data_IF_590596374793
#
_entry.id   IF_590596374793
#
_cell.length_a   1.000
_cell.length_b   1.000
_cell.length_c   1.000
_cell.angle_alpha   90.00
_cell.angle_beta   90.00
_cell.angle_gamma   90.00
#
_symmetry.space_group_name_H-M   'P 1'
#
loop_
_entity.id
_entity.type
_entity.pdbx_description
1 polymer ?
#
# COMPACT_ATOMS: atom_id res chain seq x y z
N UNK A 1 9.44 11.12 16.21
CA UNK A 1 8.30 11.28 15.24
C UNK A 1 7.35 12.14 15.35
N UNK A 2 7.12 13.04 16.39
CA UNK A 2 6.38 14.66 15.88
C UNK A 2 6.64 15.02 14.93
N UNK A 3 8.27 16.06 14.93
CA UNK A 3 8.97 16.40 13.78
C UNK A 3 8.26 15.79 12.09
N UNK A 4 8.18 14.67 12.06
CA UNK A 4 7.86 13.92 10.98
C UNK A 4 6.50 14.19 10.30
N UNK A 5 6.10 13.49 11.21
CA UNK A 5 4.14 13.89 11.13
C UNK A 5 4.07 15.74 11.26
N UNK A 6 4.49 16.52 12.19
CA UNK A 6 4.13 17.81 11.82
C UNK A 6 4.49 18.32 10.01
N UNK A 7 6.04 17.68 9.59
CA UNK A 7 6.29 18.14 8.22
C UNK A 7 5.23 17.93 7.30
N UNK A 8 5.05 16.09 7.48
CA UNK A 8 4.23 15.56 6.50
C UNK A 8 3.19 16.22 6.41
N UNK A 9 2.47 16.82 7.42
CA UNK A 9 0.66 17.39 7.79
C UNK A 9 0.76 19.00 6.99
N UNK A 10 2.39 19.93 7.19
CA UNK A 10 1.92 21.08 7.10
C UNK A 10 2.90 21.29 5.60
N UNK A 11 3.50 20.58 4.83
CA UNK A 11 4.29 20.52 3.84
C UNK A 11 3.49 20.65 2.59
N UNK A 12 3.29 21.59 2.10
CA UNK A 12 2.68 22.05 0.97
C UNK A 12 3.96 22.32 -0.65
N UNK A 13 3.60 21.35 -1.32
CA UNK A 13 4.47 21.41 -2.26
C UNK A 13 3.23 21.96 -3.60
N UNK A 14 3.80 23.22 -4.19
CA UNK A 14 3.25 23.30 -5.85
C UNK A 14 3.95 22.73 -6.92
N UNK A 15 3.51 22.86 -7.83
CA UNK A 15 3.91 21.77 -9.17
C UNK A 15 4.74 22.34 -9.45
N UNK A 16 5.54 23.96 -9.58
CA UNK A 16 7.12 24.29 -9.72
C UNK A 16 8.06 23.75 -8.81
N UNK A 17 7.55 23.29 -7.47
CA UNK A 17 8.14 23.02 -6.48
C UNK A 17 8.44 21.79 -6.50
N UNK A 18 8.12 20.79 -7.36
CA UNK A 18 7.60 19.15 -7.20
C UNK A 18 8.96 18.70 -6.34
N UNK A 19 10.00 19.31 -7.19
CA UNK A 19 11.50 18.75 -6.70
C UNK A 19 11.81 18.78 -5.26
N UNK A 20 10.98 19.44 -4.64
CA UNK A 20 11.24 19.94 -3.12
C UNK A 20 10.79 18.86 -2.03
N UNK A 21 9.85 17.64 -2.79
CA UNK A 21 9.56 16.63 -1.98
C UNK A 21 10.93 15.47 -1.50
N UNK A 22 11.78 15.83 -2.88
CA UNK A 22 12.24 14.64 -2.51
C UNK A 22 13.37 14.44 -1.10
N UNK A 23 13.77 15.04 -0.53
CA UNK A 23 14.53 15.01 1.08
C UNK A 23 13.33 14.00 1.85
N UNK A 24 11.96 15.00 1.60
CA UNK A 24 11.05 14.08 2.12
C UNK A 24 10.97 12.85 2.27
N UNK A 25 10.45 12.22 1.18
CA UNK A 25 10.64 10.93 0.11
C UNK A 25 11.62 10.21 0.76
N UNK A 26 12.96 10.67 0.64
CA UNK A 26 13.92 9.75 1.25
C UNK A 26 14.15 9.75 2.35
N UNK A 27 13.75 10.74 3.49
CA UNK A 27 13.51 10.55 4.95
C UNK A 27 12.80 9.54 5.17
N UNK A 28 11.36 9.32 4.33
CA UNK A 28 10.11 8.52 4.57
C UNK A 28 10.89 6.82 4.17
N UNK A 29 11.29 6.61 3.09
CA UNK A 29 12.03 5.62 2.47
C UNK A 29 12.97 5.12 3.18
N UNK A 30 13.68 5.94 4.22
CA UNK A 30 15.43 5.85 5.30
C UNK A 30 14.25 4.98 5.88
N UNK A 31 13.11 5.52 6.28
CA UNK A 31 12.32 5.14 8.05
C UNK A 31 11.38 4.06 7.68
N UNK A 32 11.09 3.64 6.36
CA UNK A 32 9.93 2.52 6.63
C UNK A 32 10.17 1.53 5.23
N UNK A 33 10.97 1.93 4.66
CA UNK A 33 11.12 0.86 3.55
C UNK A 33 12.38 -0.12 3.49
N UNK A 34 13.24 0.67 4.68
CA UNK A 34 14.79 0.00 4.52
C UNK A 34 14.28 -1.10 6.35
N UNK A 35 14.11 -0.57 7.01
CA UNK A 35 13.44 -0.72 8.26
C UNK A 35 11.71 -1.42 8.15
N UNK A 36 11.73 -2.63 8.65
CA UNK A 36 10.42 -3.06 8.83
C UNK A 36 9.86 -2.58 9.78
N UNK A 37 9.03 -1.72 10.20
CA UNK A 37 8.20 -0.74 10.81
C UNK A 37 7.28 -1.48 11.31
N UNK A 38 7.49 -2.14 12.83
CA UNK A 38 5.91 -2.70 13.50
C UNK A 38 5.06 -1.94 13.41
N UNK A 39 3.78 -2.23 13.25
CA UNK A 39 1.93 -2.12 13.23
C UNK A 39 2.03 -1.07 14.50
N UNK A 40 2.66 -0.99 15.91
CA UNK A 40 2.58 -0.38 16.78
C UNK A 40 2.88 0.90 16.46
N UNK A 41 4.40 1.07 15.64
CA UNK A 41 5.28 2.37 15.75
C UNK A 41 4.35 2.86 14.83
N UNK A 42 3.89 2.62 13.64
CA UNK A 42 3.04 3.38 12.71
C UNK A 42 1.65 4.01 13.64
N UNK A 43 0.92 2.96 14.35
CA UNK A 43 0.19 3.82 15.28
C UNK A 43 0.34 5.03 16.02
N UNK A 44 1.81 4.77 16.91
CA UNK A 44 2.15 5.44 17.73
C UNK A 44 2.91 6.91 16.79
N UNK A 45 3.19 6.63 15.67
CA UNK A 45 3.32 7.68 14.78
C UNK A 45 1.73 8.44 14.37
N UNK A 46 0.95 7.74 14.39
CA UNK A 46 0.06 8.65 13.52
C UNK A 46 -1.00 8.99 15.11
N UNK A 47 -1.03 8.45 15.95
CA UNK A 47 -1.63 9.04 17.04
C UNK A 47 -0.94 10.22 18.17
N UNK A 48 0.26 10.13 17.65
CA UNK A 48 1.25 11.21 18.45
C UNK A 48 0.59 12.67 18.49
N UNK A 49 0.52 13.43 19.93
CA UNK A 49 -0.30 14.65 20.48
C UNK A 49 0.80 15.52 19.64
N UNK A 50 0.84 16.30 19.26
CA UNK A 50 1.50 17.33 18.96
C UNK A 50 1.51 18.71 19.93
N UNK A 51 2.58 19.05 20.53
CA UNK A 51 2.34 19.82 22.56
C UNK A 51 1.92 21.27 21.79
N UNK A 52 2.12 21.83 20.35
CA UNK A 52 2.01 22.88 19.82
C UNK A 52 0.96 23.30 19.30
N UNK A 53 0.08 22.20 19.01
CA UNK A 53 -0.98 22.33 18.58
C UNK A 53 -2.34 22.72 19.23
N UNK A 54 -2.93 23.95 20.28
CA UNK A 54 -3.20 23.88 21.12
C UNK A 54 -4.98 23.79 20.56
N UNK A 55 -5.13 23.46 19.77
CA UNK A 55 -6.87 22.65 19.39
C UNK A 55 -6.90 21.46 18.33
N UNK A 56 -6.00 21.14 17.80
CA UNK A 56 -5.85 20.70 16.77
C UNK A 56 -5.71 18.96 17.49
N UNK A 57 -7.06 17.78 16.96
CA UNK A 57 -6.44 16.94 18.19
C UNK A 57 -5.83 15.48 17.38
N UNK A 58 -5.63 14.50 18.00
CA UNK A 58 -4.72 13.64 16.91
C UNK A 58 -5.04 13.02 15.83
N UNK A 59 -5.10 14.13 14.73
CA UNK A 59 -5.51 13.46 13.61
C UNK A 59 -4.13 12.82 13.13
N UNK A 60 -4.56 12.12 12.31
CA UNK A 60 -3.26 10.93 11.57
C UNK A 60 -2.32 11.59 10.21
N UNK A 61 -1.70 10.57 10.25
CA UNK A 61 0.03 11.52 9.11
C UNK A 61 -2.01 11.80 7.62
N UNK A 62 -1.80 13.03 7.18
CA UNK A 62 -2.33 13.43 5.93
C UNK A 62 -1.42 13.14 4.41
N UNK A 63 -1.30 11.87 3.56
CA UNK A 63 -0.60 11.96 2.80
C UNK A 63 -1.42 12.88 1.47
N UNK A 64 -2.74 13.43 1.45
CA UNK A 64 -3.04 13.83 0.05
C UNK A 64 -2.94 14.51 -0.54
N UNK A 65 -2.09 15.63 -0.20
CA UNK A 65 -0.74 16.59 -1.07
C UNK A 65 0.27 15.92 -1.86
N UNK A 66 1.06 14.76 -0.73
CA UNK A 66 2.08 14.10 -0.90
C UNK A 66 2.04 13.36 -2.10
N UNK A 67 0.70 12.71 -2.30
CA UNK A 67 0.49 11.74 -3.57
C UNK A 67 0.47 12.57 -4.66
N UNK A 68 -0.12 13.75 -4.46
CA UNK A 68 -0.15 14.98 -6.00
C UNK A 68 1.23 15.45 -6.21
N UNK A 69 1.94 15.55 -5.42
CA UNK A 69 3.38 16.61 -5.34
C UNK A 69 4.20 15.43 -5.58
N UNK A 70 4.37 13.44 -5.38
CA UNK A 70 4.76 12.66 -6.19
C UNK A 70 4.48 12.63 -7.61
N UNK A 71 3.43 12.83 -7.87
CA UNK A 71 3.08 12.74 -9.48
C UNK A 71 3.72 13.88 -10.23
N UNK A 72 3.47 14.67 -9.59
CA UNK A 72 4.42 16.15 -10.30
C UNK A 72 6.18 15.58 -10.16
N UNK A 73 6.55 15.55 -9.45
CA UNK A 73 8.08 14.80 -8.83
C UNK A 73 8.20 13.40 -10.24
N UNK A 74 7.62 12.86 -9.99
CA UNK A 74 7.82 11.80 -11.42
C UNK A 74 7.75 12.59 -12.36
N UNK A 75 6.72 13.13 -13.22
CA UNK A 75 6.43 13.97 -14.34
C UNK A 75 7.73 14.80 -14.56
N UNK A 76 8.65 15.65 -13.57
CA UNK A 76 10.02 16.11 -13.97
C UNK A 76 11.19 15.07 -14.11
N UNK A 77 10.75 14.11 -13.42
CA UNK A 77 12.41 13.32 -13.27
C UNK A 77 11.74 11.79 -14.00
N UNK A 78 11.54 11.69 -15.24
CA UNK A 78 11.13 10.33 -15.91
C UNK A 78 12.60 9.25 -15.65
N UNK A 79 12.09 7.92 -15.39
CA UNK A 79 13.00 7.57 -15.26
C UNK A 79 13.26 6.82 -16.58
N UNK A 80 14.61 7.09 -16.98
CA UNK A 80 15.04 7.29 -18.77
C UNK A 80 15.71 5.40 -19.02
N UNK A 81 15.85 4.80 -18.18
CA UNK A 81 16.24 3.06 -18.22
C UNK A 81 15.50 1.89 -18.87
N UNK A 82 14.36 2.43 -18.62
CA UNK A 82 13.00 1.51 -18.77
C UNK A 82 12.64 1.32 -19.96
N UNK A 83 12.75 0.50 -21.26
CA UNK A 83 11.75 0.24 -22.44
C UNK A 83 10.21 0.31 -21.85
N UNK A 84 9.38 1.56 -21.50
CA UNK A 84 8.44 1.01 -21.39
C UNK A 84 7.37 1.52 -21.84
N UNK A 85 5.96 1.75 -21.54
CA UNK A 85 4.84 2.68 -22.40
C UNK A 85 4.94 4.48 -21.67
N UNK A 86 4.73 5.47 -22.74
CA UNK A 86 4.55 6.62 -22.06
C UNK A 86 4.08 6.70 -20.50
N UNK A 87 2.74 5.87 -20.37
CA UNK A 87 1.97 6.04 -19.61
C UNK A 87 2.68 5.26 -18.08
N UNK A 88 3.58 4.05 -18.43
CA UNK A 88 4.37 3.33 -17.10
C UNK A 88 5.13 4.16 -16.93
N UNK A 89 5.70 4.88 -17.34
CA UNK A 89 7.01 6.27 -16.66
C UNK A 89 6.19 6.69 -15.84
N UNK A 90 4.94 7.59 -15.89
CA UNK A 90 4.39 8.08 -15.10
C UNK A 90 4.15 7.17 -13.82
N UNK A 91 3.20 6.21 -14.16
CA UNK A 91 2.39 5.25 -12.63
C UNK A 91 3.26 4.56 -12.34
N UNK A 92 4.12 3.87 -13.05
CA UNK A 92 5.10 2.74 -11.80
C UNK A 92 6.05 3.25 -11.11
N UNK A 93 6.73 4.75 -11.29
CA UNK A 93 7.56 5.55 -10.17
C UNK A 93 6.34 6.15 -9.03
N UNK A 94 5.42 6.57 -9.75
CA UNK A 94 4.59 7.24 -8.40
C UNK A 94 3.89 6.04 -7.65
N UNK A 95 3.62 4.75 -7.88
CA UNK A 95 3.43 3.99 -6.97
C UNK A 95 4.12 3.38 -6.02
N UNK A 96 5.38 3.88 -6.68
CA UNK A 96 6.74 3.71 -5.77
C UNK A 96 6.50 4.21 -4.19
N UNK A 97 6.11 5.43 -4.23
CA UNK A 97 6.12 6.46 -3.38
C UNK A 97 4.50 6.37 -2.56
N UNK A 98 3.35 6.13 -3.47
CA UNK A 98 2.38 5.51 -2.77
C UNK A 98 2.73 4.25 -1.57
N UNK A 99 3.17 3.47 -2.26
CA UNK A 99 3.75 2.24 -1.32
C UNK A 99 4.56 3.09 -0.11
N UNK A 100 5.75 3.90 -0.44
CA UNK A 100 6.24 4.49 0.98
C UNK A 100 5.65 5.01 1.44
N UNK A 101 4.68 5.75 1.17
CA UNK A 101 3.75 6.79 1.94
C UNK A 101 2.57 5.46 2.79
N UNK A 102 1.96 4.28 2.20
CA UNK A 102 0.99 3.35 2.82
C UNK A 102 1.80 2.88 3.80
N UNK A 103 3.26 2.12 3.98
CA UNK A 103 4.23 2.18 5.17
C UNK A 103 4.08 2.53 6.71
N UNK A 104 3.83 4.14 6.02
CA UNK A 104 4.23 5.07 7.26
C UNK A 104 2.62 5.67 7.76
N UNK A 105 1.54 4.98 7.22
CA UNK A 105 0.21 5.62 7.61
C UNK A 105 -0.97 4.42 8.10
N UNK A 106 -2.03 4.79 8.77
CA UNK A 106 -2.97 3.75 9.20
C UNK A 106 -3.84 3.61 7.62
N UNK A 107 -4.05 2.50 7.86
CA UNK A 107 -4.90 2.31 6.47
C UNK A 107 -6.31 2.90 5.97
N UNK A 108 -7.10 3.22 7.46
CA UNK A 108 -8.36 4.14 7.08
C UNK A 108 -8.05 5.46 6.68
N UNK A 109 -6.74 6.33 7.20
CA UNK A 109 -6.24 7.82 7.55
C UNK A 109 -5.72 7.66 5.80
N UNK A 110 -5.29 6.50 5.33
CA UNK A 110 -4.54 6.53 3.82
C UNK A 110 -5.27 6.64 2.83
N UNK A 111 -6.85 5.74 3.02
CA UNK A 111 -7.94 5.74 2.27
C UNK A 111 -8.46 7.23 2.09
N UNK A 112 -8.49 8.00 3.55
CA UNK A 112 -9.50 9.56 3.22
C UNK A 112 -8.83 10.24 2.46
N UNK A 113 -6.78 9.93 2.95
CA UNK A 113 -5.49 10.81 2.02
C UNK A 113 -6.08 10.49 0.46
N UNK A 114 -6.30 9.50 0.16
CA UNK A 114 -6.83 9.16 -1.31
C UNK A 114 -7.97 9.99 -1.52
N UNK A 115 -8.73 9.62 -1.22
CA UNK A 115 -10.14 10.12 -1.65
C UNK A 115 -9.45 11.66 -1.81
N UNK A 116 -9.06 12.41 -0.80
CA UNK A 116 -8.99 14.12 -0.83
C UNK A 116 -8.06 14.18 -1.91
N UNK A 117 -7.03 13.54 -2.17
CA UNK A 117 -5.53 13.67 -2.80
C UNK A 117 -5.65 14.67 -4.05
N UNK A 118 -7.04 13.99 -5.43
CA UNK A 118 -7.08 14.66 -6.36
C UNK A 118 -8.66 15.44 -6.36
N UNK A 119 -9.35 15.53 -5.37
CA UNK A 119 -10.96 16.40 -5.61
C UNK A 119 -10.74 17.38 -6.08
N UNK A 120 -10.05 18.17 -5.89
CA UNK A 120 -9.82 19.79 -6.25
C UNK A 120 -10.10 19.85 -7.82
N UNK A 121 -10.73 20.92 -8.15
CA UNK A 121 -10.71 20.90 -9.90
C UNK A 121 -9.86 21.48 -10.62
N UNK A 122 -8.71 22.37 -9.76
CA UNK A 122 -7.05 22.48 -9.98
C UNK A 122 -6.54 20.91 -10.56
N UNK A 123 -6.76 19.97 -9.69
CA UNK A 123 -6.19 18.48 -10.04
C UNK A 123 -6.81 17.51 -11.26
N UNK A 124 -7.90 18.12 -12.02
CA UNK A 124 -8.42 17.72 -12.67
C UNK A 124 -7.46 16.89 -13.76
N UNK A 125 -6.31 17.44 -15.02
CA UNK A 125 -5.85 16.91 -15.63
C UNK A 125 -5.17 16.27 -15.15
N UNK A 126 -4.30 16.13 -14.12
CA UNK A 126 -3.77 15.08 -13.24
C UNK A 126 -4.27 14.10 -12.90
N UNK A 127 -5.60 14.29 -12.14
CA UNK A 127 -6.73 12.97 -11.87
C UNK A 127 -6.60 12.56 -13.74
N UNK A 128 -6.93 12.79 -14.41
CA UNK A 128 -7.26 12.08 -15.59
C UNK A 128 -6.46 11.62 -16.52
N UNK A 129 -4.63 11.93 -15.98
CA UNK A 129 -3.88 12.08 -16.69
C UNK A 129 -3.58 10.27 -16.01
N UNK A 130 -3.85 10.26 -14.10
CA UNK A 130 -3.08 8.95 -13.53
C UNK A 130 -4.35 8.10 -14.01
N UNK A 131 -5.49 8.92 -14.08
CA UNK A 131 -6.81 7.51 -14.31
C UNK A 131 -6.60 6.65 -15.46
N UNK A 132 -5.79 7.43 -16.19
CA UNK A 132 -5.30 6.95 -17.92
C UNK A 132 -4.37 6.13 -17.77
N UNK A 133 -3.39 6.39 -16.96
CA UNK A 133 -2.14 5.23 -16.61
C UNK A 133 -2.85 4.56 -16.12
N UNK A 134 -3.23 4.29 -15.02
CA UNK A 134 -3.70 3.35 -14.91
C UNK A 134 -4.56 2.38 -15.15
N UNK A 135 -5.50 2.52 -16.30
CA UNK A 135 -6.10 1.41 -17.00
C UNK A 135 -5.35 1.07 -18.41
N UNK A 136 -4.32 1.71 -18.64
CA UNK A 136 -3.06 1.63 -19.46
C UNK A 136 -2.21 0.56 -19.49
N UNK A 137 -2.12 -0.29 -20.26
CA UNK A 137 -0.80 -1.74 -20.17
C UNK A 137 -1.05 -2.56 -19.65
N UNK A 138 -2.51 -2.70 -18.50
CA UNK A 138 -3.02 -4.10 -18.20
C UNK A 138 -2.22 -5.55 -18.21
N UNK A 139 -2.00 -5.41 -19.83
CA UNK A 139 -1.61 -6.31 -20.38
C UNK A 139 0.18 -6.55 -20.17
N UNK A 140 0.84 -5.73 -19.88
CA UNK A 140 2.15 -5.98 -19.09
C UNK A 140 2.41 -6.12 -17.77
N UNK A 141 0.99 -6.40 -16.94
CA UNK A 141 1.11 -6.55 -15.59
C UNK A 141 1.54 -7.72 -15.20
N UNK A 142 2.78 -8.50 -15.30
CA UNK A 142 3.52 -10.02 -15.33
C UNK A 142 4.26 -10.41 -15.90
N UNK A 143 4.18 -9.58 -17.90
CA UNK A 143 5.23 -10.43 -18.80
C UNK A 143 6.53 -9.71 -18.38
N UNK A 144 7.45 -10.41 -17.90
CA UNK A 144 8.91 -10.14 -17.91
C UNK A 144 9.63 -10.78 -18.53
N UNK A 145 9.61 -11.77 -19.85
CA UNK A 145 10.00 -12.68 -20.72
C UNK A 145 11.02 -13.53 -20.05
N UNK A 146 11.34 -13.95 -18.74
CA UNK A 146 11.84 -15.17 -17.76
C UNK A 146 10.84 -16.08 -17.50
N UNK A 147 11.09 -16.80 -18.34
CA UNK A 147 10.21 -18.32 -18.07
C UNK A 147 10.79 -19.13 -16.95
N UNK A 148 10.12 -18.99 -16.05
CA UNK A 148 10.62 -20.34 -14.96
C UNK A 148 9.89 -20.30 -13.55
N UNK A 149 8.58 -19.28 -13.52
CA UNK A 149 8.07 -19.41 -12.41
C UNK A 149 6.52 -18.19 -12.10
N UNK A 150 5.53 -19.44 -11.96
CA UNK A 150 3.81 -19.23 -12.59
C UNK A 150 3.97 -18.42 -11.33
N UNK A 151 4.30 -18.92 -10.23
CA UNK A 151 4.16 -18.40 -8.60
C UNK A 151 4.28 -16.89 -8.41
N UNK A 152 6.17 -16.37 -9.40
CA UNK A 152 6.18 -14.90 -9.19
C UNK A 152 5.71 -14.43 -10.24
N UNK A 153 4.99 -14.71 -11.10
CA UNK A 153 4.53 -13.85 -12.36
C UNK A 153 2.83 -13.34 -11.54
N UNK A 154 2.63 -14.19 -10.86
CA UNK A 154 0.94 -14.68 -10.51
C UNK A 154 1.12 -13.29 -9.48
N UNK A 155 2.43 -13.42 -8.38
CA UNK A 155 2.80 -12.54 -7.13
C UNK A 155 2.73 -10.90 -7.82
N UNK A 156 3.50 -10.77 -9.14
CA UNK A 156 3.91 -9.62 -9.63
C UNK A 156 2.33 -9.50 -10.15
N UNK A 157 1.85 -9.79 -10.79
CA UNK A 157 -0.05 -9.30 -11.30
C UNK A 157 -0.42 -8.64 -10.24
N UNK A 158 -1.09 -9.53 -9.20
CA UNK A 158 -1.47 -9.32 -8.00
C UNK A 158 -1.11 -7.79 -7.23
N UNK A 159 0.67 -7.47 -7.12
CA UNK A 159 1.09 -7.03 -6.76
C UNK A 159 0.83 -5.27 -7.89
N UNK A 160 1.06 -5.54 -9.00
CA UNK A 160 0.77 -4.30 -9.85
C UNK A 160 -0.69 -4.21 -9.64
N UNK A 161 -1.78 -5.16 -9.67
CA UNK A 161 -3.01 -4.94 -9.81
C UNK A 161 -3.32 -4.25 -8.77
N UNK A 162 -2.84 -4.25 -7.32
CA UNK A 162 -3.12 -3.27 -6.35
C UNK A 162 -2.46 -2.03 -6.23
N UNK A 163 -1.64 -2.25 -6.87
CA UNK A 163 -1.18 -0.41 -7.37
C UNK A 163 -2.03 0.14 -7.80
N UNK A 164 -1.98 -0.15 -9.31
CA UNK A 164 -3.22 0.43 -10.15
C UNK A 164 -4.33 0.41 -9.59
N UNK A 165 -5.25 0.19 -8.61
CA UNK A 165 -6.01 0.06 -7.80
C UNK A 165 -6.22 1.31 -6.59
N UNK A 166 -5.19 1.40 -6.55
CA UNK A 166 -4.63 2.65 -5.35
C UNK A 166 -4.39 4.17 -6.50
N UNK A 167 -4.45 4.05 -7.63
CA UNK A 167 -4.18 5.29 -8.42
C UNK A 167 -5.88 5.43 -8.81
N UNK A 168 -6.82 4.52 -9.12
CA UNK A 168 -8.54 4.66 -8.76
C UNK A 168 -8.87 5.36 -8.05
N UNK A 169 -8.43 4.85 -6.91
CA UNK A 169 -9.03 5.06 -5.33
C UNK A 169 -8.56 6.41 -5.31
N UNK A 170 -7.70 7.01 -5.86
CA UNK A 170 -7.23 8.36 -5.68
C UNK A 170 -8.22 9.61 -6.37
N UNK A 171 -8.58 8.81 -7.91
CA UNK A 171 -8.85 9.93 -8.72
C UNK A 171 -10.19 9.71 -8.79
N UNK A 172 -11.02 8.61 -8.77
CA UNK A 172 -12.45 8.32 -9.32
C UNK A 172 -13.06 9.22 -7.79
N UNK A 173 -12.87 9.88 -6.97
CA UNK A 173 -13.68 10.95 -6.35
C UNK A 173 -13.52 12.48 -7.19
N UNK A 174 -12.64 12.44 -7.98
CA UNK A 174 -12.81 14.08 -9.22
C UNK A 174 -13.85 13.94 -10.13
N UNK A 175 -14.19 15.02 -9.99
CA UNK A 175 -15.74 15.55 -10.92
C UNK A 175 -15.06 15.44 -12.41
N UNK A 176 -13.45 15.66 -13.15
CA UNK A 176 -13.64 15.47 -14.20
C UNK A 176 -13.39 13.90 -14.63
N UNK A 177 -12.92 13.00 -13.89
CA UNK A 177 -12.88 12.25 -14.00
C UNK A 177 -13.87 10.93 -14.02
N UNK A 178 -15.19 11.53 -13.31
CA UNK A 178 -16.18 10.64 -13.25
C UNK A 178 -17.30 11.41 -14.47
N UNK A 179 -17.26 12.65 -14.93
CA UNK A 179 -16.93 13.06 -16.35
C UNK A 179 -16.87 12.31 -17.43
N UNK A 180 -15.59 12.19 -17.74
CA UNK A 180 -15.06 10.79 -18.85
C UNK A 180 -15.48 9.56 -18.37
N UNK A 181 -15.64 9.17 -17.17
CA UNK A 181 -16.52 7.76 -17.00
C UNK A 181 -17.79 8.09 -17.31
N UNK A 182 -18.19 8.93 -17.41
CA UNK A 182 -20.07 8.65 -18.09
C UNK A 182 -20.23 9.09 -19.62
N UNK A 183 -19.24 9.43 -20.19
CA UNK A 183 -19.01 9.30 -21.42
C UNK A 183 -18.48 8.28 -22.07
N UNK A 184 -18.04 8.19 -21.63
CA UNK A 184 -16.82 6.52 -22.17
C UNK A 184 -17.34 5.28 -21.75
N UNK A 185 -18.33 5.06 -21.01
CA UNK A 185 -18.23 3.76 -20.29
C UNK A 185 -18.20 2.81 -20.52
N UNK A 186 -18.47 2.31 -22.00
CA UNK A 186 -18.47 1.63 -22.99
C UNK A 186 -16.92 1.19 -22.97
N UNK A 187 -16.29 2.38 -23.45
CA UNK A 187 -14.31 1.98 -23.42
C UNK A 187 -14.12 1.65 -22.03
N UNK A 188 -14.35 2.01 -21.13
CA UNK A 188 -13.89 2.35 -19.66
C UNK A 188 -14.46 0.33 -19.73
N UNK A 189 -15.72 0.08 -19.29
CA UNK A 189 -16.51 -1.13 -19.25
C UNK A 189 -14.96 -2.36 -20.12
N UNK A 190 -15.16 -1.93 -21.81
CA UNK A 190 -14.04 -3.40 -22.20
C UNK A 190 -12.63 -3.37 -21.48
N UNK A 191 -12.11 -2.15 -21.31
CA UNK A 191 -10.82 -2.16 -20.73
C UNK A 191 -10.95 -3.01 -19.54
N UNK A 192 -12.47 -2.74 -18.02
CA UNK A 192 -11.86 -3.22 -17.01
C UNK A 192 -11.77 -4.59 -17.06
N UNK A 193 -13.19 -5.10 -18.30
CA UNK A 193 -13.29 -6.45 -18.27
C UNK A 193 -12.32 -7.16 -18.92
N UNK A 194 -11.38 -6.64 -19.86
CA UNK A 194 -10.29 -7.12 -20.43
C UNK A 194 -9.04 -7.05 -19.01
N UNK A 195 -9.32 -6.05 -17.72
CA UNK A 195 -8.27 -6.68 -16.49
C UNK A 195 -8.64 -7.75 -16.38
N UNK A 196 -10.19 -7.77 -15.82
CA UNK A 196 -10.63 -9.22 -15.13
C UNK A 196 -10.05 -10.68 -15.69
N UNK A 197 -10.45 -10.36 -16.61
CA UNK A 197 -10.34 -11.67 -17.47
C UNK A 197 -8.63 -12.39 -17.32
N UNK A 198 -7.83 -10.90 -17.00
CA UNK A 198 -6.24 -11.53 -17.31
C UNK A 198 -6.15 -11.91 -15.53
N UNK A 199 -6.86 -11.43 -14.62
CA UNK A 199 -6.88 -11.63 -13.29
C UNK A 199 -7.46 -13.59 -13.27
N UNK A 200 -8.57 -13.75 -14.10
CA UNK A 200 -8.94 -14.42 -13.59
C UNK A 200 -8.25 -16.32 -14.53
N UNK A 201 -7.55 -16.12 -13.77
CA UNK A 201 -6.60 -17.67 -14.34
C UNK A 201 -8.06 -19.10 -14.18
N UNK A 202 -8.48 -19.13 -13.19
CA UNK A 202 -9.71 -19.31 -12.92
C UNK A 202 -11.32 -18.92 -12.44
N UNK A 203 -11.92 -19.26 -13.06
CA UNK A 203 -12.70 -18.02 -13.12
C UNK A 203 -13.79 -18.80 -11.74
N UNK A 204 -13.41 -19.69 -11.08
CA UNK A 204 -13.76 -20.25 -9.43
C UNK A 204 -13.00 -19.73 -8.82
N UNK A 205 -11.76 -19.10 -9.18
CA UNK A 205 -10.81 -18.38 -8.25
C UNK A 205 -10.33 -16.78 -8.09
N UNK A 206 -11.06 -16.46 -8.60
CA UNK A 206 -11.02 -15.24 -8.86
C UNK A 206 -11.05 -14.40 -7.88
N UNK A 207 -9.72 -13.72 -7.40
CA UNK A 207 -9.62 -13.46 -6.56
C UNK A 207 -9.46 -11.41 -6.90
N UNK A 208 -10.29 -11.13 -8.03
CA UNK A 208 -10.32 -9.75 -7.82
C UNK A 208 -10.51 -8.92 -7.19
N UNK A 209 -9.80 -8.05 -6.65
CA UNK A 209 -10.04 -6.88 -5.77
C UNK A 209 -11.13 -6.20 -5.65
N UNK A 210 -11.65 -6.18 -4.51
CA UNK A 210 -13.41 -5.56 -4.40
C UNK A 210 -13.66 -4.33 -4.85
N UNK A 211 -12.29 -3.48 -4.93
CA UNK A 211 -12.72 -2.22 -5.66
C UNK A 211 -12.95 -2.58 -7.27
N UNK A 212 -11.71 -3.54 -7.96
CA UNK A 212 -12.42 -3.86 -9.40
C UNK A 212 -13.32 -4.21 -9.76
N UNK A 213 -13.93 -5.49 -9.25
CA UNK A 213 -15.83 -5.94 -8.84
C UNK A 213 -15.95 -4.98 -8.74
N UNK A 214 -16.47 -4.09 -7.56
CA UNK A 214 -17.08 -2.92 -7.63
C UNK A 214 -17.21 -2.31 -8.76
N UNK A 215 -16.29 -1.47 -9.32
CA UNK A 215 -16.41 -0.74 -10.49
C UNK A 215 -16.58 -1.13 -11.84
N UNK A 216 -16.24 -2.40 -11.93
CA UNK A 216 -17.14 -3.43 -13.11
C UNK A 216 -18.31 -3.20 -12.93
N UNK A 217 -18.74 -4.02 -11.92
CA UNK A 217 -20.52 -4.01 -11.50
C UNK A 217 -21.30 -2.48 -11.78
N UNK A 218 -20.61 -1.82 -11.31
CA UNK A 218 -21.01 -0.26 -11.53
C UNK A 218 -21.16 -0.36 -12.94
N UNK A 219 -20.16 -0.07 -13.77
CA UNK A 219 -20.01 0.00 -14.87
C UNK A 219 -21.24 -0.46 -15.87
N UNK A 220 -21.56 -1.94 -15.65
CA UNK A 220 -22.64 -2.87 -16.36
C UNK A 220 -23.90 -2.49 -15.45
N UNK A 221 -24.28 -1.85 -14.24
CA UNK A 221 -25.69 -1.38 -14.18
C UNK A 221 -25.47 -0.14 -15.02
N UNK A 222 -24.69 0.80 -15.19
CA UNK A 222 -24.37 2.05 -15.29
C UNK A 222 -25.11 2.03 -16.86
N UNK A 223 -24.68 0.81 -18.11
CA UNK A 223 -24.78 0.42 -19.09
C UNK A 223 -26.02 -0.37 -19.29
N UNK A 224 -26.88 -0.66 -18.52
CA UNK A 224 -28.04 -1.37 -18.87
C UNK A 224 -27.65 -2.82 -19.33
N UNK A 225 -26.70 -3.52 -19.15
CA UNK A 225 -26.39 -4.68 -19.16
C UNK A 225 -26.96 -5.81 -18.73
N UNK A 226 -27.66 -6.54 -19.05
CA UNK A 226 -28.96 -7.58 -18.64
C UNK A 226 -28.62 -8.77 -18.42
N UNK A 227 -29.05 -9.47 -17.35
CA UNK A 227 -28.71 -11.44 -17.79
C UNK A 227 -28.58 -11.71 -18.84
N UNK A 228 -29.41 -11.81 -19.77
CA UNK A 228 -30.10 -12.34 -21.13
C UNK A 228 -28.80 -12.30 -22.10
N UNK A 229 -28.01 -10.97 -21.99
CA UNK A 229 -27.49 -10.41 -22.75
C UNK A 229 -25.71 -11.49 -22.76
N UNK A 230 -25.82 -12.09 -21.48
CA UNK A 230 -24.50 -12.99 -20.75
C UNK A 230 -24.30 -14.25 -21.93
N UNK A 231 -24.73 -14.30 -23.02
CA UNK A 231 -24.45 -15.33 -24.29
C UNK A 231 -23.20 -16.27 -24.26
N UNK A 232 -22.20 -15.69 -23.64
CA UNK A 232 -20.64 -16.28 -23.34
C UNK A 232 -20.01 -16.63 -22.03
N UNK A 233 -21.42 -16.83 -21.45
CA UNK A 233 -21.26 -17.98 -20.40
C UNK A 233 -20.48 -17.84 -19.21
N UNK A 234 -19.43 -16.67 -18.89
CA UNK A 234 -18.57 -17.23 -17.87
C UNK A 234 -18.04 -15.67 -16.87
N UNK A 235 -17.79 -14.92 -18.13
CA UNK A 235 -17.21 -13.58 -17.51
C UNK A 235 -17.78 -12.38 -16.49
N UNK A 236 -18.89 -11.94 -18.06
CA UNK A 236 -18.85 -10.56 -17.52
C UNK A 236 -20.21 -10.46 -16.56
N UNK A 237 -21.06 -10.68 -16.24
CA UNK A 237 -22.19 -10.53 -15.27
C UNK A 237 -21.89 -10.76 -14.11
N UNK A 238 -20.60 -12.14 -13.87
CA UNK A 238 -20.11 -12.38 -12.68
C UNK A 238 -19.61 -10.73 -11.60
N UNK A 239 -19.63 -9.97 -12.08
CA UNK A 239 -18.81 -9.25 -10.88
C UNK A 239 -20.11 -8.41 -10.11
N UNK A 240 -21.21 -8.09 -11.30
CA UNK A 240 -22.75 -8.21 -10.08
C UNK A 240 -23.12 -9.15 -9.56
N UNK A 241 -23.33 -10.21 -10.11
CA UNK A 241 -23.80 -11.19 -8.85
C UNK A 241 -23.10 -11.44 -7.87
N UNK A 242 -21.63 -11.20 -7.53
CA UNK A 242 -20.79 -11.22 -6.46
C UNK A 242 -21.03 -10.20 -5.60
N UNK A 243 -21.00 -8.76 -6.40
CA UNK A 243 -21.59 -7.33 -6.11
C UNK A 243 -22.99 -7.80 -4.81
N UNK A 244 -23.98 -8.54 -5.81
CA UNK A 244 -24.97 -8.56 -5.23
C UNK A 244 -25.15 -9.47 -3.58
N UNK A 245 -24.15 -10.57 -3.96
CA UNK A 245 -24.05 -11.59 -2.66
C UNK A 245 -23.50 -11.29 -1.47
N UNK A 246 -22.32 -10.01 -2.06
CA UNK A 246 -21.58 -9.40 -0.96
C UNK A 246 -22.51 -8.07 -0.46
N UNK A 247 -23.01 -7.39 -0.89
CA UNK A 247 -23.65 -6.51 -0.73
C UNK A 247 -25.47 -6.03 -1.27
N UNK A 248 -26.19 -6.88 -0.91
CA UNK A 248 -27.79 -6.85 -1.42
C UNK A 248 -28.21 -5.64 -1.20
N UNK A 249 -27.87 -4.97 0.11
CA UNK A 249 -28.43 -3.38 0.29
C UNK A 249 -28.30 -2.31 -0.72
N UNK A 250 -27.10 -2.81 -1.24
CA UNK A 250 -26.56 -1.68 -1.63
C UNK A 250 -27.07 -1.04 -3.48
N UNK A 251 -27.79 -0.79 -3.85
CA UNK A 251 -28.14 -0.01 -5.20
C UNK A 251 -27.07 0.61 -5.96
N UNK A 252 -26.46 -0.32 -6.57
CA UNK A 252 -25.68 0.32 -7.21
C UNK A 252 -25.39 1.27 -8.62
N UNK A 253 -27.07 1.37 -8.57
CA UNK A 253 -27.17 2.32 -9.72
C UNK A 253 -27.18 4.03 -9.06
N UNK A 254 -27.54 3.43 -8.03
CA UNK A 254 -28.12 5.13 -7.02
C UNK A 254 -26.39 5.35 -6.32
N UNK A 255 -25.67 4.83 -7.10
CA UNK A 255 -24.21 5.53 -6.34
C UNK A 255 -23.38 6.33 -7.40
N UNK A 256 -23.14 7.42 -6.98
CA UNK A 256 -22.20 8.22 -8.36
C UNK A 256 -20.49 7.62 -8.08
N UNK A 257 -20.06 7.96 -8.86
CA UNK A 257 -18.90 7.10 -9.47
C UNK A 257 -17.70 7.36 -8.29
N UNK A 258 -17.80 8.98 -8.14
CA UNK A 258 -17.05 9.47 -7.41
C UNK A 258 -16.95 9.23 -5.99
N UNK A 259 -18.10 8.42 -5.32
CA UNK A 259 -17.98 7.91 -3.95
C UNK A 259 -17.97 5.70 -4.02
N UNK A 260 -18.00 5.54 -5.72
CA UNK A 260 -17.57 3.78 -5.20
C UNK A 260 -16.24 3.98 -4.87
N UNK A 261 -15.16 4.26 -4.33
CA UNK A 261 -14.19 3.82 -3.74
C UNK A 261 -14.68 3.85 -1.99
N UNK A 262 -15.10 4.97 -1.74
CA UNK A 262 -15.32 5.28 -0.58
C UNK A 262 -16.48 3.83 0.31
N UNK A 263 -17.22 3.57 -0.63
CA UNK A 263 -18.43 3.22 -0.35
C UNK A 263 -17.90 1.18 0.01
N UNK A 264 -17.08 1.24 -0.98
CA UNK A 264 -16.20 -0.14 -1.25
C UNK A 264 -15.42 -0.15 -0.33
N UNK A 265 -14.60 0.69 0.69
CA UNK A 265 -13.78 0.78 2.08
C UNK A 265 -14.46 0.77 3.27
N UNK A 266 -15.91 1.04 3.22
CA UNK A 266 -17.04 0.96 4.38
C UNK A 266 -17.52 -0.21 4.30
N UNK A 267 -17.66 -0.90 2.93
CA UNK A 267 -17.80 -2.29 2.90
C UNK A 267 -17.20 -3.16 3.61
N UNK A 268 -15.71 -3.33 3.10
CA UNK A 268 -14.42 -3.78 3.46
C UNK A 268 -14.55 -3.80 5.65
N UNK A 269 -14.77 -2.48 6.02
CA UNK A 269 -14.67 -2.31 7.00
C UNK A 269 -15.87 -3.49 7.85
N UNK A 270 -17.03 -3.27 7.54
CA UNK A 270 -18.17 -3.81 8.15
C UNK A 270 -17.88 -5.34 7.82
N UNK A 271 -17.76 -5.70 6.96
CA UNK A 271 -17.42 -7.33 6.38
C UNK A 271 -16.25 -7.88 7.59
N UNK A 272 -15.21 -7.61 7.72
CA UNK A 272 -13.81 -7.62 8.64
C UNK A 272 -15.11 -7.76 10.23
N UNK A 273 -15.42 -6.62 10.48
CA UNK A 273 -16.10 -6.88 11.70
C UNK A 273 -17.29 -7.71 11.55
N UNK A 274 -17.82 -8.42 11.03
CA UNK A 274 -19.14 -9.37 11.13
C UNK A 274 -17.95 -10.72 10.98
N UNK A 275 -17.19 -10.53 10.16
CA UNK A 275 -16.27 -11.77 10.26
C UNK A 275 -15.22 -11.78 11.83
N UNK A 276 -15.43 -10.99 12.90
CA UNK A 276 -14.56 -10.59 13.86
C UNK A 276 -13.21 -10.65 13.61
N UNK A 277 -12.85 -10.48 12.62
CA UNK A 277 -11.66 -10.10 11.93
C UNK A 277 -11.22 -8.45 12.19
N UNK A 278 -10.18 -7.83 13.11
CA UNK A 278 -9.42 -6.69 13.72
C UNK A 278 -9.32 -5.95 11.91
N UNK A 279 -9.62 -5.22 11.43
CA UNK A 279 -9.09 -4.39 10.06
C UNK A 279 -7.44 -4.12 10.69
N UNK A 280 -6.58 -4.76 9.80
CA UNK A 280 -5.33 -4.12 10.06
C UNK A 280 -5.55 -2.75 10.45
N UNK A 281 -4.78 -1.90 11.02
CA UNK A 281 -5.25 -0.80 11.47
C UNK A 281 -3.95 -0.13 10.35
N UNK A 282 -3.12 -1.06 10.34
CA UNK A 282 -1.72 -0.57 8.97
C UNK A 282 -1.51 -1.58 7.82
N UNK A 283 -1.01 -1.48 7.33
CA UNK A 283 -0.13 -1.89 5.77
C UNK A 283 1.28 -2.41 6.15
N UNK A 284 1.12 -2.65 7.58
CA UNK A 284 2.84 -3.27 7.92
C UNK A 284 1.85 -4.76 8.90
N UNK A 285 3.07 -5.37 8.81
CA UNK A 285 2.47 -7.14 9.30
C UNK A 285 2.94 -6.66 11.33
N UNK A 286 1.91 -7.17 12.04
CA UNK A 286 2.21 -7.24 13.04
C UNK A 286 3.64 -7.72 13.40
N UNK A 287 3.65 -6.97 14.90
CA UNK A 287 5.22 -7.82 15.40
C UNK A 287 5.12 -9.37 15.52
N UNK A 288 4.21 -9.81 16.13
CA UNK A 288 4.50 -11.26 15.88
C UNK A 288 4.40 -11.96 14.49
N UNK A 289 3.64 -11.31 12.94
CA UNK A 289 4.01 -11.79 12.15
C UNK A 289 5.30 -11.76 11.54
N UNK A 290 5.87 -10.60 11.40
CA UNK A 290 7.10 -9.92 11.80
C UNK A 290 8.38 -11.03 12.29
N UNK A 291 8.33 -10.98 13.47
CA UNK A 291 9.28 -12.13 14.48
C UNK A 291 9.00 -13.60 13.60
N UNK A 292 7.90 -14.10 12.94
CA UNK A 292 8.43 -14.82 11.99
C UNK A 292 8.61 -15.10 10.90
N UNK A 293 8.16 -13.98 10.18
CA UNK A 293 9.14 -13.64 8.33
C UNK A 293 10.42 -13.13 8.67
N UNK A 294 10.38 -12.18 9.31
CA UNK A 294 11.76 -11.72 8.94
C UNK A 294 12.97 -11.93 10.17
N UNK A 295 12.83 -13.66 10.70
CA UNK A 295 13.65 -13.89 12.21
C UNK A 295 15.19 -13.31 11.79
N UNK A 296 15.90 -12.98 13.32
CA UNK A 296 17.39 -12.66 13.09
C UNK A 296 17.92 -13.66 12.67
N UNK A 297 19.07 -13.53 12.03
CA UNK A 297 19.92 -14.71 11.82
C UNK A 297 21.17 -15.00 13.37
N UNK A 298 20.64 -16.50 13.63
CA UNK A 298 22.15 -16.96 14.67
C UNK A 298 23.00 -15.97 14.78
N UNK A 299 23.53 -15.52 14.97
CA UNK A 299 25.13 -15.13 15.32
C UNK A 299 25.79 -16.11 16.05
N UNK A 300 25.47 -17.40 16.38
CA UNK A 300 26.26 -18.40 16.03
C UNK A 300 26.51 -19.21 14.64
N UNK A 301 25.66 -19.73 13.97
CA UNK A 301 25.23 -20.50 12.84
C UNK A 301 24.90 -19.76 11.45
N UNK A 302 24.16 -18.66 11.62
CA UNK A 302 23.64 -18.12 10.81
C UNK A 302 22.32 -18.46 10.27
N UNK A 303 21.45 -19.73 11.27
CA UNK A 303 19.98 -19.78 10.95
C UNK A 303 19.08 -18.85 11.54
N UNK A 304 18.56 -18.72 10.56
CA UNK A 304 17.04 -17.91 10.65
C UNK A 304 15.64 -19.06 11.19
N UNK A 305 15.24 -18.97 12.66
CA UNK A 305 14.63 -19.86 13.29
C UNK A 305 13.14 -18.58 13.80
N UNK A 306 12.29 -19.50 13.39
CA UNK A 306 11.06 -18.20 14.14
C UNK A 306 10.96 -18.06 15.62
N UNK A 307 11.73 -19.19 16.43
CA UNK A 307 12.20 -18.90 17.89
C UNK A 307 13.50 -18.87 17.80
N UNK A 308 13.86 -17.78 18.27
CA UNK A 308 15.02 -17.28 18.77
C UNK A 308 15.02 -16.77 20.69
N UNK A 309 16.26 -16.65 20.89
CA UNK A 309 16.68 -15.96 22.09
C UNK A 309 17.81 -15.32 22.19
N UNK A 310 17.28 -13.69 22.82
CA UNK A 310 18.40 -12.65 22.92
C UNK A 310 19.65 -13.02 23.87
N UNK A 311 20.93 -12.79 23.92
CA UNK A 311 21.75 -12.97 25.23
C UNK A 311 21.10 -11.75 26.41
N UNK A 312 20.52 -12.43 27.44
CA UNK A 312 20.26 -11.65 28.44
C UNK A 312 20.96 -10.66 28.85
N UNK A 313 22.30 -10.64 28.82
CA UNK A 313 23.15 -9.37 29.44
C UNK A 313 23.23 -7.99 28.24
N UNK A 314 23.76 -8.72 26.96
CA UNK A 314 23.83 -7.41 26.10
C UNK A 314 22.46 -7.07 25.17
N UNK A 315 21.16 -7.79 25.20
CA UNK A 315 20.18 -8.05 24.80
C UNK A 315 20.31 -7.44 23.06
N UNK A 316 21.59 -7.77 22.36
CA UNK A 316 21.73 -7.79 20.71
C UNK A 316 22.00 -9.05 20.33
N UNK A 317 22.53 -9.61 21.30
CA UNK A 317 23.09 -10.97 19.81
C UNK A 317 21.75 -11.90 20.14
N UNK A 318 21.61 -12.74 18.90
CA UNK A 318 20.56 -13.67 18.38
C UNK A 318 21.19 -14.84 18.35
N UNK A 319 20.39 -15.95 18.78
CA UNK A 319 21.16 -17.06 18.74
C UNK A 319 19.28 -18.23 18.65
N UNK A 320 19.59 -19.09 17.97
CA UNK A 320 18.45 -19.77 17.62
C UNK A 320 18.18 -21.36 18.76
N UNK A 321 18.64 -21.22 19.74
CA UNK A 321 19.24 -21.97 21.23
C UNK A 321 20.37 -21.71 22.12
N UNK A 322 20.15 -22.45 23.17
CA UNK A 322 21.10 -22.17 24.13
C UNK A 322 22.23 -22.55 23.97
N UNK A 323 22.78 -23.73 22.77
CA UNK A 323 23.58 -24.41 22.26
C UNK A 323 24.53 -23.63 21.36
N UNK A 324 24.08 -22.87 20.31
CA UNK A 324 24.22 -21.81 19.88
C UNK A 324 25.15 -20.91 20.67
N UNK A 325 24.52 -20.19 21.41
CA UNK A 325 25.09 -19.14 22.62
C UNK A 325 25.94 -19.69 23.59
N UNK A 326 26.39 -21.11 23.66
CA UNK A 326 26.97 -22.06 24.54
C UNK A 326 28.50 -21.75 23.71
N UNK A 327 28.44 -22.06 22.25
CA UNK A 327 29.60 -22.02 21.61
C UNK A 327 29.80 -20.46 20.84
N UNK A 328 29.19 -19.57 20.48
CA UNK A 328 29.86 -18.56 20.69
C UNK A 328 30.20 -18.05 21.23
N UNK A 329 29.90 -18.41 23.05
CA UNK A 329 30.07 -17.63 23.72
C UNK A 329 32.49 -18.09 24.12
N UNK A 330 32.28 -19.56 23.72
CA UNK A 330 33.03 -20.34 24.05
C UNK A 330 34.45 -19.74 22.64
N UNK A 331 33.91 -19.57 21.43
CA UNK A 331 34.52 -19.28 20.22
C UNK A 331 35.63 -18.54 20.13
N UNK A 332 36.82 -18.99 19.73
CA UNK A 332 38.19 -18.22 19.77
C UNK A 332 38.82 -18.14 18.50
N UNK A 333 39.31 -17.30 17.89
CA UNK A 333 39.19 -15.51 18.45
C UNK A 333 37.59 -15.08 18.12
N UNK A 334 37.78 -14.33 19.20
CA UNK A 334 35.91 -12.73 18.94
C UNK A 334 35.10 -13.71 19.53
N UNK A 335 34.75 -14.79 20.34
CA UNK A 335 33.71 -15.07 20.69
C UNK A 335 32.83 -13.89 21.37
N UNK A 336 31.63 -14.33 21.89
CA UNK A 336 30.81 -13.11 22.24
C UNK A 336 31.39 -12.75 23.74
N UNK A 337 31.60 -13.70 24.42
CA UNK A 337 32.18 -13.38 25.42
C UNK A 337 32.95 -11.83 25.63
N UNK A 338 34.03 -11.41 24.62
CA UNK A 338 34.71 -10.83 24.76
C UNK A 338 33.82 -10.07 24.17
N UNK A 339 32.85 -9.69 23.06
CA UNK A 339 32.02 -8.37 23.14
C UNK A 339 30.58 -8.37 23.47
N UNK A 340 30.57 -9.00 24.77
CA UNK A 340 29.27 -8.84 25.37
C UNK A 340 29.33 -7.36 26.12
N UNK A 341 30.25 -7.02 26.45
CA UNK A 341 30.34 -5.84 27.40
C UNK A 341 29.78 -4.67 26.86
N UNK A 342 31.00 -4.57 25.40
CA UNK A 342 30.60 -3.59 24.53
C UNK A 342 29.84 -3.36 23.68
N UNK A 343 29.04 -4.62 23.71
CA UNK A 343 27.76 -4.54 22.90
C UNK A 343 26.61 -3.87 24.24
N UNK A 344 26.70 -4.39 25.45
CA UNK A 344 25.69 -4.00 26.15
C UNK A 344 25.59 -2.68 26.43
N UNK A 345 27.07 -1.83 26.60
CA UNK A 345 27.13 -0.43 26.73
C UNK A 345 26.27 0.19 25.67
N UNK A 346 26.46 -0.15 24.38
CA UNK A 346 25.82 0.42 22.87
C UNK A 346 23.74 0.61 23.62
N UNK A 347 23.67 -0.84 24.17
CA UNK A 347 22.30 -0.74 23.96
C UNK A 347 21.66 0.21 25.89
N UNK A 348 22.64 0.48 26.30
CA UNK A 348 22.43 1.56 27.34
C UNK A 348 22.01 2.95 27.08
N UNK A 349 22.92 3.13 26.12
CA UNK A 349 22.71 4.52 25.39
C UNK A 349 21.41 4.76 24.44
N UNK A 350 21.24 3.94 23.73
CA UNK A 350 19.55 3.92 23.27
C UNK A 350 18.90 3.67 24.20
N UNK A 351 18.47 2.91 25.06
CA UNK A 351 17.15 2.84 26.36
C UNK A 351 17.32 3.77 26.96
N UNK A 352 18.63 4.84 27.83
CA UNK A 352 18.63 5.67 27.96
C UNK A 352 17.96 7.05 27.37
N UNK A 353 18.31 7.18 26.15
CA UNK A 353 17.64 8.01 25.16
C UNK A 353 15.99 8.02 25.03
N UNK A 354 15.41 6.68 24.94
CA UNK A 354 14.19 6.75 25.30
C UNK A 354 13.47 6.86 27.01
N UNK A 355 14.27 6.88 27.82
CA UNK A 355 13.42 7.74 29.43
C UNK A 355 13.81 9.05 29.76
N UNK A 356 14.30 9.74 28.80
CA UNK A 356 13.99 11.23 28.87
C UNK A 356 12.73 11.20 28.18
N UNK A 357 12.14 10.98 27.54
CA UNK A 357 10.18 11.39 26.47
C UNK A 357 9.88 10.85 28.18
#
# INVERSE_FOLDING_TARGET
>A
MGALKETVNRVRVSRERASFINPLLSLIIALFKNATVPDEIVQQLNDFKSSRSGDEGTRPLDFSHLLRAALWHVKLFPYSNVPSTPEDLILRPWLEHVRDFRGATREDAFAEAQSRAFIDRDADADALELFHAALSGIEWDGDVGEVGVEETERRRRDFWTEQRLSALACVLPNAAVADYINREKQRVFTIVQRWLELLASDPRECRAPMLLVAFSAWLQTALGIREEDDTQGIGRLWCRRLWQQVAPSIDLSAIPIERLASVVQSMKERLAEEDGTSLHTSFQPSRRVYRQTASPPCDSCGSRVPSYMFCTVCKLAVYCGKECQKQDWKKKPKGHKEQCARLKSFVTDVIALTEWE
#
